data_IF_860769970715
#
_entry.id   IF_860769970715
#
_cell.length_a   1.000
_cell.length_b   1.000
_cell.length_c   1.000
_cell.angle_alpha   90.00
_cell.angle_beta   90.00
_cell.angle_gamma   90.00
#
_symmetry.space_group_name_H-M   'P 1'
#
loop_
_entity.id
_entity.type
_entity.pdbx_description
1 polymer ?
#
# COMPACT_ATOMS: atom_id res chain seq x y z
N UNK A 1 5.46 6.89 -16.90
CA UNK A 1 6.59 6.69 -16.59
C UNK A 1 6.55 5.05 -15.56
N UNK A 2 6.41 4.81 -15.09
CA UNK A 2 6.19 3.30 -13.64
C UNK A 2 5.17 2.68 -14.50
N UNK A 3 2.99 3.19 -14.62
CA UNK A 3 2.32 2.44 -15.44
C UNK A 3 2.61 1.58 -16.29
N UNK A 4 3.21 2.60 -17.60
CA UNK A 4 3.48 2.03 -18.79
C UNK A 4 4.38 0.63 -18.47
N UNK A 5 4.85 0.35 -17.29
CA UNK A 5 6.47 -0.73 -17.11
C UNK A 5 5.63 -1.59 -16.67
N UNK A 6 4.42 -1.20 -15.37
CA UNK A 6 2.65 -2.43 -15.16
C UNK A 6 2.01 -3.12 -16.48
N UNK A 7 2.39 -2.17 -17.99
CA UNK A 7 1.63 -2.51 -18.71
C UNK A 7 2.31 -3.39 -19.52
N UNK A 8 3.81 -3.26 -19.49
CA UNK A 8 4.30 -3.77 -20.19
C UNK A 8 4.64 -5.17 -19.80
N UNK A 9 5.27 -5.35 -18.24
CA UNK A 9 5.25 -6.49 -17.58
C UNK A 9 3.74 -7.60 -17.51
N UNK A 10 3.06 -7.34 -17.77
CA UNK A 10 1.48 -7.83 -18.14
C UNK A 10 1.53 -8.88 -19.31
N UNK A 11 1.94 -7.46 -20.13
CA UNK A 11 1.92 -7.98 -21.73
C UNK A 11 3.18 -9.03 -22.00
N UNK A 12 4.31 -8.95 -20.96
CA UNK A 12 5.47 -10.01 -21.24
C UNK A 12 4.95 -11.45 -20.44
N UNK A 13 3.61 -10.95 -20.02
CA UNK A 13 3.32 -12.81 -19.45
C UNK A 13 3.79 -12.64 -17.89
N UNK A 14 4.27 -12.06 -17.47
CA UNK A 14 4.55 -12.47 -15.53
C UNK A 14 3.46 -12.64 -15.16
N UNK A 15 3.57 -13.56 -13.77
CA UNK A 15 2.64 -13.68 -13.08
C UNK A 15 2.13 -12.68 -12.53
N UNK A 16 3.10 -11.54 -12.09
CA UNK A 16 2.56 -10.08 -11.15
C UNK A 16 3.82 -9.27 -10.91
N UNK A 17 3.51 -8.37 -10.38
CA UNK A 17 4.93 -6.96 -9.92
C UNK A 17 4.61 -6.84 -8.83
N UNK A 18 5.08 -6.19 -8.22
CA UNK A 18 5.62 -5.13 -6.79
C UNK A 18 5.78 -3.95 -6.48
N UNK A 19 4.79 -3.43 -6.92
CA UNK A 19 5.07 -1.61 -6.64
C UNK A 19 6.07 -1.31 -5.23
N UNK A 20 7.18 -1.11 -5.64
CA UNK A 20 7.56 -0.61 -4.30
C UNK A 20 9.14 0.95 -4.88
N UNK A 21 9.35 1.48 -3.54
CA UNK A 21 10.58 2.12 -4.13
C UNK A 21 11.81 1.70 -3.06
N UNK A 22 11.57 -0.02 -2.69
CA UNK A 22 12.65 -0.39 -1.32
C UNK A 22 12.41 -0.12 -0.52
N UNK A 23 11.39 0.56 0.15
CA UNK A 23 11.09 1.29 1.39
C UNK A 23 11.73 2.48 1.95
N UNK A 24 11.94 3.34 0.44
CA UNK A 24 12.73 4.33 0.25
C UNK A 24 14.22 4.62 0.82
N UNK A 25 14.61 3.56 -0.29
CA UNK A 25 16.15 3.29 0.36
C UNK A 25 16.92 3.15 -1.19
N UNK A 26 16.14 3.44 -2.24
CA UNK A 26 16.86 3.46 -3.58
C UNK A 26 16.75 4.52 -4.42
N UNK A 27 15.47 5.33 -4.89
CA UNK A 27 15.69 6.55 -5.48
C UNK A 27 14.97 7.44 -4.43
N UNK A 28 15.42 8.93 -4.19
CA UNK A 28 14.86 8.91 -2.94
C UNK A 28 13.61 10.19 -3.73
N UNK A 29 12.64 11.10 -3.21
CA UNK A 29 11.50 11.75 -4.03
C UNK A 29 10.57 10.50 -5.20
N UNK A 30 10.76 9.01 -5.25
CA UNK A 30 10.10 8.17 -5.79
C UNK A 30 8.81 7.82 -4.93
N UNK A 31 7.75 8.18 -5.88
CA UNK A 31 6.50 8.39 -5.28
C UNK A 31 6.32 7.17 -4.25
N UNK A 32 5.18 7.08 -3.70
CA UNK A 32 4.73 5.84 -3.00
C UNK A 32 3.72 4.99 -3.36
N UNK A 33 3.92 3.58 -2.82
CA UNK A 33 3.68 2.57 -4.04
C UNK A 33 2.34 2.38 -4.03
N UNK A 34 1.25 3.11 -2.79
CA UNK A 34 -0.17 3.08 -2.89
C UNK A 34 -0.59 3.79 -3.72
N UNK A 35 0.28 5.03 -4.29
CA UNK A 35 -0.42 5.94 -5.17
C UNK A 35 0.00 5.63 -6.75
N UNK A 36 1.27 4.99 -6.57
CA UNK A 36 1.27 4.13 -7.94
C UNK A 36 0.14 3.10 -8.53
N UNK A 37 -0.31 2.41 -7.50
CA UNK A 37 -1.03 1.39 -7.14
C UNK A 37 -2.61 1.92 -7.91
N UNK A 38 -3.31 2.66 -7.22
CA UNK A 38 -4.37 3.74 -8.07
C UNK A 38 -4.12 4.17 -9.37
N UNK A 39 -2.85 4.72 -9.76
CA UNK A 39 -2.62 4.60 -11.20
C UNK A 39 -2.61 3.19 -12.07
N UNK A 40 -1.54 1.86 -11.75
CA UNK A 40 -1.79 1.01 -12.26
C UNK A 40 -2.85 0.77 -12.85
N UNK A 41 -4.01 -0.03 -11.63
CA UNK A 41 -5.01 -0.37 -11.49
C UNK A 41 -5.65 0.33 -12.60
N UNK A 42 -6.16 1.79 -12.82
CA UNK A 42 -6.99 2.21 -13.75
C UNK A 42 -6.40 2.34 -15.03
N UNK A 43 -5.14 2.21 -15.09
CA UNK A 43 -4.32 1.44 -16.35
C UNK A 43 -4.41 0.56 -17.17
N UNK A 44 -4.31 -0.63 -15.98
CA UNK A 44 -5.10 -1.81 -16.75
C UNK A 44 -6.49 -2.15 -17.25
N UNK A 45 -7.49 -1.81 -15.81
CA UNK A 45 -8.39 -1.62 -16.54
C UNK A 45 -8.79 -1.23 -17.74
N UNK A 46 -8.16 0.34 -18.00
CA UNK A 46 -8.53 0.69 -19.22
C UNK A 46 -8.39 -0.57 -20.75
N UNK A 47 -7.27 -1.00 -20.17
CA UNK A 47 -6.55 -2.16 -21.27
C UNK A 47 -7.78 -3.01 -21.32
N UNK A 48 -8.86 -3.33 -19.95
CA UNK A 48 -9.02 -4.92 -20.18
C UNK A 48 -8.24 -5.91 -19.68
N UNK A 49 -7.70 -5.65 -18.89
CA UNK A 49 -6.25 -6.06 -18.00
C UNK A 49 -6.92 -6.75 -16.72
N UNK A 50 -7.21 -5.68 -16.08
CA UNK A 50 -7.99 -6.11 -14.86
C UNK A 50 -9.43 -5.93 -14.69
N UNK A 51 -9.61 -6.79 -13.83
CA UNK A 51 -8.91 -8.03 -13.13
C UNK A 51 -8.61 -9.42 -13.81
N UNK A 52 -7.49 -9.78 -13.39
CA UNK A 52 -7.14 -11.06 -14.45
C UNK A 52 -6.33 -11.92 -13.09
N UNK A 53 -7.37 -13.21 -13.19
CA UNK A 53 -6.28 -14.04 -11.61
C UNK A 53 -4.99 -14.40 -11.88
N UNK A 54 -4.54 -14.13 -13.38
CA UNK A 54 -3.15 -14.52 -13.63
C UNK A 54 -2.44 -13.76 -13.36
N UNK A 55 -2.56 -12.50 -12.80
CA UNK A 55 -1.61 -11.49 -12.50
C UNK A 55 -1.83 -10.06 -11.16
N UNK A 56 -0.95 -10.88 -10.58
CA UNK A 56 -1.14 -10.36 -8.90
C UNK A 56 -0.17 -9.01 -9.02
N UNK A 57 -0.78 -7.84 -8.24
CA UNK A 57 -0.45 -6.83 -8.10
C UNK A 57 -0.07 -6.75 -6.43
N UNK A 58 1.18 -6.78 -6.08
CA UNK A 58 1.73 -6.63 -4.49
C UNK A 58 2.35 -4.75 -4.00
N UNK A 59 1.87 -4.35 -3.09
CA UNK A 59 2.73 -3.35 -2.62
C UNK A 59 3.44 -2.96 -1.35
N UNK A 60 4.52 -2.53 -1.05
CA UNK A 60 5.02 -2.36 -0.12
C UNK A 60 5.19 -1.01 0.70
N UNK A 61 5.97 -0.58 1.26
CA UNK A 61 6.90 0.35 2.09
C UNK A 61 5.43 1.24 2.86
N UNK A 62 6.01 1.68 4.05
CA UNK A 62 5.55 2.54 4.78
C UNK A 62 4.13 1.76 5.87
N UNK A 63 4.17 0.98 5.37
CA UNK A 63 2.87 -0.30 6.23
C UNK A 63 2.73 -0.47 7.30
N UNK A 64 2.22 0.00 8.23
CA UNK A 64 2.40 -0.34 9.78
C UNK A 64 0.81 -0.29 10.42
N UNK A 65 -0.34 -0.66 10.02
CA UNK A 65 -1.45 -0.82 10.52
C UNK A 65 -2.03 -1.69 9.27
N UNK A 66 -3.01 -2.76 10.16
CA UNK A 66 -4.17 -3.30 9.18
C UNK A 66 -4.75 -2.74 8.16
N UNK A 67 -4.90 -1.47 8.32
CA UNK A 67 -5.58 -0.54 7.74
C UNK A 67 -5.07 0.02 6.91
N UNK A 68 -3.68 0.19 6.76
CA UNK A 68 -2.88 0.27 5.44
C UNK A 68 -2.95 -0.70 4.58
N UNK A 69 -2.84 -1.80 5.14
CA UNK A 69 -3.16 -3.04 3.71
C UNK A 69 -4.53 -3.45 3.53
N UNK A 70 -5.63 -3.21 4.11
CA UNK A 70 -7.28 -2.90 3.64
C UNK A 70 -7.17 -1.78 2.81
N UNK A 71 -6.80 -0.68 2.93
CA UNK A 71 -6.85 0.36 1.85
C UNK A 71 -5.83 0.00 0.35
N UNK A 72 -4.63 -0.65 0.87
CA UNK A 72 -4.22 -1.08 -0.38
C UNK A 72 -5.37 -2.13 -1.11
N UNK A 73 -5.70 -3.61 -0.68
CA UNK A 73 -6.63 -4.84 -0.99
C UNK A 73 -7.37 -3.84 -1.91
N UNK A 74 -7.90 -2.82 -1.13
CA UNK A 74 -9.48 -2.22 -1.86
C UNK A 74 -8.92 -1.37 -3.11
N UNK A 75 -7.97 -1.01 -3.13
CA UNK A 75 -7.66 -0.19 -3.93
C UNK A 75 -7.14 -0.73 -5.10
N UNK A 76 -6.98 -2.62 -5.44
CA UNK A 76 -6.74 -3.36 -6.14
C UNK A 76 -5.24 -4.44 -6.00
N UNK A 77 -4.22 -3.90 -4.76
CA UNK A 77 -3.53 -5.16 -4.67
C UNK A 77 -3.85 -6.40 -4.01
N UNK A 78 -3.26 -7.16 -4.33
CA UNK A 78 -3.41 -8.56 -4.41
C UNK A 78 -2.80 -8.99 -2.75
N UNK A 79 -1.46 -8.50 -2.17
CA UNK A 79 -1.33 -9.08 -1.10
C UNK A 79 -0.45 -6.81 -0.35
N UNK A 80 0.25 -7.43 0.33
CA UNK A 80 0.96 -6.29 1.06
C UNK A 80 2.29 -6.57 1.50
N UNK A 81 3.46 -5.95 1.58
CA UNK A 81 4.97 -6.52 1.81
C UNK A 81 4.97 -5.58 3.47
N UNK A 82 5.39 -5.99 4.56
CA UNK A 82 5.93 -5.23 5.87
C UNK A 82 7.10 -5.39 5.64
N UNK A 83 8.49 -5.12 5.84
CA UNK A 83 9.96 -4.78 5.69
C UNK A 83 10.03 -4.42 7.35
N UNK A 84 10.54 -3.03 7.68
CA UNK A 84 11.14 -2.87 8.56
C UNK A 84 10.37 -3.45 10.24
N UNK A 85 8.88 -3.33 10.55
CA UNK A 85 7.95 -3.60 11.44
C UNK A 85 8.74 -4.92 11.75
N UNK A 86 9.17 -6.27 11.02
CA UNK A 86 9.53 -7.23 11.19
C UNK A 86 10.80 -7.28 11.60
N UNK A 87 11.77 -6.82 11.22
CA UNK A 87 12.86 -6.82 11.20
C UNK A 87 12.88 -6.26 12.71
N UNK A 88 12.49 -5.41 13.16
CA UNK A 88 12.42 -4.46 14.70
C UNK A 88 12.26 -5.43 15.81
N UNK A 89 11.27 -5.94 15.47
CA UNK A 89 10.37 -7.14 16.16
C UNK A 89 11.53 -7.83 16.48
N UNK A 90 11.87 -8.47 15.30
CA UNK A 90 13.06 -9.85 15.54
C UNK A 90 14.28 -8.94 16.47
N UNK A 91 14.43 -7.77 15.96
CA UNK A 91 15.76 -7.72 16.34
C UNK A 91 15.52 -7.72 18.21
N UNK A 92 14.41 -7.09 18.44
CA UNK A 92 13.81 -6.69 19.85
C UNK A 92 13.68 -8.39 20.65
N UNK A 93 13.28 -9.03 19.97
CA UNK A 93 12.18 -9.90 20.89
C UNK A 93 12.68 -11.27 20.20
N UNK A 94 13.33 -11.00 19.00
CA UNK A 94 13.82 -12.65 18.22
C UNK A 94 12.24 -13.18 17.89
N UNK A 95 12.66 -14.54 17.59
CA UNK A 95 10.92 -15.14 16.96
C UNK A 95 9.27 -14.65 17.82
N UNK A 96 9.95 -14.45 19.13
CA UNK A 96 8.25 -14.63 19.75
C UNK A 96 8.30 -12.64 19.41
N UNK A 97 9.03 -12.11 19.08
CA UNK A 97 8.98 -10.32 18.74
C UNK A 97 8.31 -10.56 17.62
N UNK A 98 8.49 -11.55 16.12
CA UNK A 98 8.11 -11.54 15.01
C UNK A 98 6.23 -12.33 15.22
N UNK A 99 5.98 -13.17 16.02
CA UNK A 99 5.01 -14.47 16.23
C UNK A 99 3.89 -12.63 16.96
N UNK A 100 4.54 -12.12 17.98
CA UNK A 100 3.40 -10.96 18.56
C UNK A 100 3.25 -9.85 17.02
N UNK A 101 4.19 -9.60 16.80
CA UNK A 101 3.89 -8.52 15.68
C UNK A 101 2.91 -9.41 14.31
N UNK A 102 3.38 -10.63 14.21
CA UNK A 102 1.68 -11.24 13.14
C UNK A 102 0.61 -10.88 14.15
N UNK A 103 0.65 -11.63 15.16
CA UNK A 103 -0.58 -11.08 16.50
C UNK A 103 -0.79 -9.79 16.08
N UNK A 104 -0.48 -8.72 16.42
CA UNK A 104 -0.59 -7.46 16.19
C UNK A 104 -1.41 -7.10 15.06
N UNK A 105 -1.07 -7.40 13.97
CA UNK A 105 -1.65 -7.35 12.94
C UNK A 105 -2.53 -8.08 12.45
N UNK A 106 -2.96 -9.46 13.32
CA UNK A 106 -4.24 -10.12 13.05
C UNK A 106 -5.34 -9.49 13.58
N UNK A 107 -5.04 -9.20 15.05
CA UNK A 107 -5.89 -8.35 16.05
C UNK A 107 -6.76 -7.43 14.98
N UNK A 108 -5.74 -6.27 14.68
CA UNK A 108 -6.35 -4.78 13.97
C UNK A 108 -7.31 -5.71 12.23
N UNK A 109 -6.54 -6.55 11.64
CA UNK A 109 -7.21 -6.92 10.99
C UNK A 109 -9.14 -7.54 11.23
N UNK A 110 -9.17 -8.03 12.04
CA UNK A 110 -10.11 -8.78 12.67
C UNK A 110 -11.33 -7.18 13.18
N UNK A 111 -10.57 -6.60 14.24
CA UNK A 111 -11.34 -5.67 14.02
C UNK A 111 -11.87 -4.87 13.06
N UNK A 112 -10.64 -4.45 12.45
CA UNK A 112 -11.34 -3.34 11.31
C UNK A 112 -12.66 -3.94 10.14
N UNK A 113 -12.02 -5.16 9.83
CA UNK A 113 -12.98 -5.93 8.82
C UNK A 113 -14.07 -6.11 9.58
N UNK A 114 -14.58 -6.23 11.25
CA UNK A 114 -15.79 -6.34 11.55
C UNK A 114 -15.97 -4.73 11.26
N UNK A 115 -15.32 -3.86 11.53
CA UNK A 115 -16.24 -2.20 11.67
C UNK A 115 -16.51 -1.58 9.98
N UNK A 116 -15.52 -2.16 9.41
CA UNK A 116 -15.88 -1.95 7.70
C UNK A 116 -16.78 -2.87 7.33
N UNK A 117 -17.71 -4.01 8.47
CA UNK A 117 -18.59 -4.84 7.32
C UNK A 117 -18.09 -6.01 6.57
N UNK A 118 -16.96 -6.41 6.46
CA UNK A 118 -16.08 -6.94 5.48
C UNK A 118 -16.16 -8.58 5.79
N UNK A 119 -16.82 -9.29 5.77
CA UNK A 119 -16.80 -10.68 6.79
C UNK A 119 -15.35 -11.61 6.11
N UNK A 120 -15.04 -11.01 4.66
CA UNK A 120 -13.54 -12.05 3.90
C UNK A 120 -12.86 -10.40 3.20
N UNK A 121 -11.57 -10.84 2.83
CA UNK A 121 -10.92 -10.02 1.97
C UNK A 121 -11.59 -9.95 0.75
N UNK A 122 -12.37 -10.62 0.12
CA UNK A 122 -13.28 -10.87 -0.92
C UNK A 122 -14.26 -9.60 -0.75
N UNK A 123 -14.77 -9.14 0.39
CA UNK A 123 -15.39 -8.43 0.90
C UNK A 123 -15.20 -7.04 0.71
N UNK A 124 -13.80 -6.66 0.74
CA UNK A 124 -12.96 -4.97 0.44
C UNK A 124 -13.15 -4.88 -0.85
N UNK A 125 -13.80 -3.72 -0.90
CA UNK A 125 -13.92 -2.75 -2.18
C UNK A 125 -13.77 -1.54 -2.26
N UNK A 126 -13.49 -1.39 -3.70
CA UNK A 126 -12.48 0.30 -4.14
C UNK A 126 -13.73 1.50 -3.36
N UNK A 127 -14.99 1.07 -2.89
CA UNK A 127 -16.21 2.32 -2.56
C UNK A 127 -15.54 2.40 -0.81
N UNK A 128 -14.92 1.36 -0.22
CA UNK A 128 -14.56 1.39 1.16
C UNK A 128 -13.79 2.46 1.42
N UNK A 129 -12.45 3.08 0.34
CA UNK A 129 -11.83 3.99 0.41
C UNK A 129 -11.81 5.30 -0.21
N UNK A 130 -12.40 6.54 0.49
CA UNK A 130 -12.17 7.62 -0.33
C UNK A 130 -10.68 7.99 -0.63
N UNK A 131 -9.88 7.98 -1.97
CA UNK A 131 -8.93 7.98 -2.70
C UNK A 131 -9.18 9.32 -3.54
N UNK A 132 -9.49 10.10 -3.33
CA UNK A 132 -9.99 11.36 -4.17
C UNK A 132 -8.75 12.56 -3.42
N UNK A 133 -8.36 12.62 -2.84
CA UNK A 133 -7.34 13.68 -2.31
C UNK A 133 -5.77 12.73 -2.36
N UNK A 134 -5.85 11.47 -2.55
CA UNK A 134 -4.50 10.93 -2.52
C UNK A 134 -3.33 11.61 -3.38
N UNK A 135 -3.57 12.10 -4.22
CA UNK A 135 -2.33 12.96 -5.16
C UNK A 135 -2.51 14.35 -5.06
N UNK A 136 -3.32 14.80 -3.41
CA UNK A 136 -2.87 16.13 -2.90
C UNK A 136 -1.54 16.51 -2.17
N UNK A 137 -0.46 16.61 -2.62
CA UNK A 137 1.03 16.48 -2.45
C UNK A 137 0.71 18.23 -2.11
N UNK A 138 0.81 18.74 -0.96
CA UNK A 138 0.94 20.20 -0.41
C UNK A 138 2.52 20.15 0.29
N UNK A 139 3.29 21.66 -0.19
CA UNK A 139 4.30 22.31 0.40
C UNK A 139 4.07 22.81 1.68
N UNK A 140 4.02 22.75 2.69
CA UNK A 140 3.46 23.58 3.56
C UNK A 140 4.46 25.17 3.60
N UNK A 141 4.06 26.57 3.13
CA UNK A 141 4.58 27.37 3.06
C UNK A 141 5.75 27.92 4.73
N UNK A 142 6.80 28.68 4.74
CA UNK A 142 7.82 28.35 5.48
C UNK A 142 6.82 29.52 6.67
N UNK A 143 7.13 28.75 7.73
CA UNK A 143 6.27 29.91 9.08
C UNK A 143 7.17 31.21 9.26
N UNK A 144 6.37 32.60 9.38
CA UNK A 144 6.84 33.61 9.77
C UNK A 144 7.33 33.52 11.57
N UNK A 145 8.40 33.14 11.74
CA UNK A 145 8.62 33.66 12.95
C UNK A 145 8.58 34.84 13.46
N UNK A 146 8.70 35.97 13.12
CA UNK A 146 8.58 37.07 13.86
C UNK A 146 7.08 37.37 13.72
N UNK A 147 6.10 37.27 12.79
CA UNK A 147 5.26 37.51 12.59
C UNK A 147 4.00 36.54 13.96
N UNK A 148 4.23 35.64 14.05
CA UNK A 148 3.69 34.96 15.13
C UNK A 148 4.41 34.88 16.45
N UNK A 149 5.55 35.63 16.93
CA UNK A 149 5.98 35.42 18.18
C UNK A 149 5.90 37.30 18.94
N UNK A 150 5.51 37.54 18.23
CA UNK A 150 4.93 39.28 18.62
C UNK A 150 3.06 39.28 18.45
#
# INVERSE_FOLDING_TARGET
MLTNRALLAYEAGVQGIVLSNHGGRQLDTARSGIEVLVEVVSALRLRGYWPDPRFEIYVDGGVRRASDVLKAIALGATAVGVGRPFLYAFCAYGQEGVEKAIQIFRDEFEMNMRLLGAKTIKDIVPEMVDAKSLSSHFVMTPQDNLFQNT
#
